data_IF_430721076204
#
_entry.id   IF_430721076204
#
_cell.length_a   1.000
_cell.length_b   1.000
_cell.length_c   1.000
_cell.angle_alpha   90.00
_cell.angle_beta   90.00
_cell.angle_gamma   90.00
#
_symmetry.space_group_name_H-M   'P 1'
#
loop_
_entity.id
_entity.type
_entity.pdbx_description
1 polymer ?
#
# COMPACT_ATOMS: atom_id res chain seq x y z
N UNK A 1 -56.62 25.98 -13.49
CA UNK A 1 -55.79 25.37 -14.59
C UNK A 1 -54.45 25.34 -14.65
N UNK A 2 -53.70 24.85 -15.05
CA UNK A 2 -52.81 23.99 -16.19
C UNK A 2 -52.93 25.25 -17.27
N UNK A 3 -51.29 25.04 -17.66
CA UNK A 3 -50.49 24.00 -17.76
C UNK A 3 -48.98 24.89 -17.91
N UNK A 4 -48.06 23.61 -17.81
CA UNK A 4 -46.79 23.78 -18.81
C UNK A 4 -45.26 25.05 -18.45
N UNK A 5 -44.48 24.80 -18.13
CA UNK A 5 -43.19 24.02 -18.32
C UNK A 5 -42.26 24.54 -19.35
N UNK A 6 -41.31 25.05 -19.61
CA UNK A 6 -40.34 24.87 -20.11
C UNK A 6 -38.47 25.43 -19.78
N UNK A 7 -38.02 24.52 -19.14
CA UNK A 7 -36.78 24.13 -18.50
C UNK A 7 -35.64 24.57 -19.33
N UNK A 8 -34.84 25.47 -18.90
CA UNK A 8 -33.81 26.09 -19.87
C UNK A 8 -32.96 25.32 -19.32
N UNK A 9 -32.37 24.35 -20.06
CA UNK A 9 -31.20 23.50 -20.35
C UNK A 9 -30.26 24.37 -20.41
N UNK A 10 -28.94 24.44 -19.24
CA UNK A 10 -27.68 24.39 -19.74
C UNK A 10 -27.16 24.23 -18.54
N UNK A 11 -26.72 23.10 -17.51
CA UNK A 11 -25.65 23.02 -16.81
C UNK A 11 -24.49 21.89 -17.39
N UNK A 12 -24.10 21.90 -18.58
CA UNK A 12 -22.67 21.42 -19.40
C UNK A 12 -21.55 21.03 -18.20
N UNK A 13 -21.58 19.43 -17.79
CA UNK A 13 -19.86 19.10 -17.72
C UNK A 13 -19.63 19.35 -16.53
N UNK A 14 -20.08 18.43 -15.75
CA UNK A 14 -18.69 18.43 -14.17
C UNK A 14 -19.95 17.74 -13.34
N UNK A 15 -20.14 16.11 -12.98
CA UNK A 15 -19.09 15.24 -12.74
C UNK A 15 -19.20 14.09 -13.60
N UNK A 16 -18.88 13.84 -14.34
CA UNK A 16 -18.30 12.73 -14.96
C UNK A 16 -16.65 11.85 -14.09
N UNK A 17 -17.32 11.94 -12.20
CA UNK A 17 -16.58 11.17 -11.87
C UNK A 17 -16.46 9.82 -11.95
N UNK A 18 -15.38 9.14 -13.37
CA UNK A 18 -14.77 8.20 -13.33
C UNK A 18 -15.77 7.17 -12.46
N UNK A 19 -16.59 6.12 -13.35
CA UNK A 19 -17.33 4.95 -13.30
C UNK A 19 -15.97 4.10 -14.01
N UNK A 20 -14.47 4.49 -13.50
CA UNK A 20 -13.82 3.30 -14.48
C UNK A 20 -14.52 1.71 -14.29
N UNK A 21 -14.57 1.80 -15.15
CA UNK A 21 -15.33 0.30 -14.76
C UNK A 21 -14.21 -0.96 -14.41
N UNK A 22 -15.04 -0.84 -12.78
CA UNK A 22 -13.64 -2.23 -12.52
C UNK A 22 -14.44 -3.22 -13.42
N UNK A 23 -13.53 -3.69 -14.19
CA UNK A 23 -12.86 -4.84 -14.35
C UNK A 23 -13.41 -5.81 -12.87
N UNK A 24 -14.89 -6.23 -13.10
CA UNK A 24 -15.18 -7.08 -11.37
C UNK A 24 -14.56 -8.49 -11.70
N UNK A 25 -13.03 -8.41 -11.66
CA UNK A 25 -12.39 -9.07 -10.98
C UNK A 25 -13.30 -9.80 -9.65
N UNK A 26 -13.36 -10.69 -9.66
CA UNK A 26 -13.94 -11.26 -8.90
C UNK A 26 -13.57 -11.62 -7.34
N UNK A 27 -14.52 -10.25 -6.62
CA UNK A 27 -13.55 -10.22 -5.33
C UNK A 27 -13.73 -11.56 -4.36
N UNK A 28 -12.43 -11.92 -4.09
CA UNK A 28 -11.97 -12.96 -3.09
C UNK A 28 -12.95 -13.27 -1.84
N UNK A 29 -13.87 -12.19 -1.76
CA UNK A 29 -14.26 -12.05 -0.27
C UNK A 29 -15.38 -11.44 -0.24
N UNK A 30 -16.95 -12.05 -0.22
CA UNK A 30 -18.01 -11.22 -0.06
C UNK A 30 -17.76 -10.37 1.58
N UNK A 31 -18.70 -9.25 1.16
CA UNK A 31 -18.70 -7.45 1.69
C UNK A 31 -19.12 -7.87 3.44
N UNK A 32 -19.60 -9.61 3.87
CA UNK A 32 -19.84 -9.59 5.03
C UNK A 32 -19.09 -10.92 5.71
N UNK A 33 -18.15 -11.15 4.62
CA UNK A 33 -17.08 -12.39 5.37
C UNK A 33 -15.77 -11.97 6.43
N UNK A 34 -15.93 -12.37 7.44
CA UNK A 34 -14.67 -12.25 8.02
C UNK A 34 -13.17 -11.90 6.98
N UNK A 35 -12.15 -11.30 6.92
CA UNK A 35 -11.02 -11.39 5.83
C UNK A 35 -10.14 -12.37 6.01
N UNK A 36 -10.52 -13.87 4.78
CA UNK A 36 -10.15 -14.82 5.33
C UNK A 36 -8.45 -14.63 5.38
N UNK A 37 -7.58 -15.63 5.72
CA UNK A 37 -6.41 -15.24 6.39
C UNK A 37 -5.58 -15.67 5.01
N UNK A 38 -4.34 -14.93 5.21
CA UNK A 38 -3.90 -14.85 3.88
C UNK A 38 -2.94 -16.39 3.40
N UNK A 39 -3.37 -17.04 3.81
CA UNK A 39 -3.10 -18.59 3.44
C UNK A 39 -4.41 -18.97 2.62
N UNK A 40 -5.73 -18.58 2.62
CA UNK A 40 -6.74 -18.91 2.50
C UNK A 40 -6.83 -18.22 1.26
N UNK A 41 -6.60 -16.96 1.16
CA UNK A 41 -6.84 -16.07 -0.48
C UNK A 41 -5.50 -16.75 -1.21
N UNK A 42 -4.41 -17.16 -0.74
CA UNK A 42 -3.48 -18.18 -1.73
C UNK A 42 -3.90 -18.69 -2.16
N UNK A 43 -4.75 -19.41 -1.16
CA UNK A 43 -5.26 -20.93 -1.56
C UNK A 43 -6.09 -20.84 -2.85
N UNK A 44 -6.96 -20.06 -2.94
CA UNK A 44 -8.42 -19.56 -3.90
C UNK A 44 -7.36 -19.01 -5.07
N UNK A 45 -5.83 -18.67 -4.82
CA UNK A 45 -5.70 -17.63 -5.87
C UNK A 45 -4.62 -18.94 -7.10
N UNK A 46 -4.70 -19.61 -5.99
CA UNK A 46 -3.65 -21.06 -6.71
C UNK A 46 -4.24 -22.39 -6.79
N UNK A 47 -4.53 -22.32 -8.20
CA UNK A 47 -5.25 -23.64 -8.76
C UNK A 47 -4.90 -24.99 -7.99
N UNK A 48 -5.30 -25.70 -7.43
CA UNK A 48 -5.32 -27.08 -6.72
C UNK A 48 -4.49 -28.08 -7.31
N UNK A 49 -4.36 -27.94 -9.23
CA UNK A 49 -3.89 -28.64 -9.85
C UNK A 49 -2.12 -28.55 -10.61
N UNK A 50 -2.15 -27.02 -10.28
CA UNK A 50 -0.62 -26.56 -10.70
C UNK A 50 0.59 -27.05 -10.32
N UNK A 51 1.55 -27.19 -11.52
CA UNK A 51 2.27 -28.31 -11.16
C UNK A 51 3.72 -28.25 -9.89
N UNK A 52 3.58 -26.52 -9.97
CA UNK A 52 4.48 -25.49 -8.90
C UNK A 52 3.63 -24.43 -8.12
N UNK A 53 2.76 -25.31 -7.17
CA UNK A 53 1.35 -25.29 -6.23
C UNK A 53 2.38 -24.64 -5.37
N UNK A 54 3.74 -25.37 -4.72
CA UNK A 54 4.24 -24.40 -3.66
C UNK A 54 4.83 -23.28 -3.77
N UNK A 55 5.65 -22.98 -5.05
CA UNK A 55 6.36 -21.83 -4.83
C UNK A 55 5.20 -20.76 -5.45
N UNK A 56 3.55 -21.15 -6.26
CA UNK A 56 3.25 -19.90 -6.44
C UNK A 56 2.53 -19.50 -4.85
N UNK A 57 2.02 -20.49 -3.96
CA UNK A 57 1.63 -20.43 -2.75
C UNK A 57 2.64 -19.30 -1.99
N UNK A 58 4.06 -20.01 -1.88
CA UNK A 58 5.30 -18.86 -1.39
C UNK A 58 5.23 -17.19 -1.87
N UNK A 59 4.99 -17.54 -3.14
CA UNK A 59 5.34 -16.15 -4.43
C UNK A 59 3.88 -15.36 -3.47
N UNK A 60 2.83 -15.97 -3.53
CA UNK A 60 1.75 -15.07 -3.60
C UNK A 60 1.76 -14.94 -1.66
N UNK A 61 1.93 -15.85 -0.61
CA UNK A 61 2.34 -15.17 0.40
C UNK A 61 3.09 -13.83 0.61
N UNK A 62 4.38 -14.06 0.12
CA UNK A 62 5.53 -12.78 0.14
C UNK A 62 4.62 -11.63 -0.54
N UNK A 63 3.90 -11.37 -1.50
CA UNK A 63 3.27 -10.62 -1.77
C UNK A 63 2.18 -9.97 -1.09
N UNK A 64 1.63 -10.77 -0.42
CA UNK A 64 0.57 -10.45 0.38
C UNK A 64 0.94 -9.81 1.52
N UNK A 65 1.76 -10.61 2.27
CA UNK A 65 2.99 -9.99 3.68
C UNK A 65 3.66 -8.52 2.35
N UNK A 66 3.50 -7.94 2.01
CA UNK A 66 4.56 -6.82 1.33
C UNK A 66 3.53 -5.89 1.41
N UNK A 67 2.33 -6.33 0.51
CA UNK A 67 1.53 -5.47 0.11
C UNK A 67 0.53 -4.97 1.27
N UNK A 68 0.33 -5.97 2.59
CA UNK A 68 -0.30 -6.00 3.79
C UNK A 68 0.42 -4.30 4.41
N UNK A 69 1.83 -4.63 4.70
CA UNK A 69 2.42 -2.91 5.42
C UNK A 69 1.77 -2.35 4.59
N UNK A 70 1.92 -2.02 3.66
CA UNK A 70 2.21 -0.75 2.82
C UNK A 70 0.31 -0.56 3.14
N UNK A 71 -0.86 -0.99 2.95
CA UNK A 71 -2.30 -1.03 3.30
C UNK A 71 -2.43 -0.46 4.74
N UNK A 72 -1.61 -1.30 5.72
CA UNK A 72 -1.76 -1.17 7.34
C UNK A 72 -1.43 0.89 6.91
N UNK A 73 -0.32 0.85 6.80
CA UNK A 73 0.22 2.38 7.04
C UNK A 73 -0.52 3.00 6.28
N UNK A 74 -0.96 2.48 4.99
CA UNK A 74 -1.80 4.39 4.65
C UNK A 74 -3.44 4.33 4.92
N UNK A 75 -4.07 3.07 5.24
CA UNK A 75 -5.07 3.20 6.39
C UNK A 75 -4.98 3.47 7.66
N UNK A 76 -3.92 3.51 7.90
CA UNK A 76 -3.60 4.65 9.70
C UNK A 76 -3.58 5.95 9.45
N UNK A 77 -2.56 6.46 7.93
CA UNK A 77 -2.60 7.65 7.77
C UNK A 77 -4.17 8.28 7.28
N UNK A 78 -5.27 7.76 6.49
CA UNK A 78 -6.20 7.99 6.32
C UNK A 78 -7.41 8.21 7.64
N UNK A 79 -7.46 6.92 8.54
CA UNK A 79 -8.14 7.06 9.64
C UNK A 79 -7.40 7.87 10.70
N UNK A 80 -6.61 8.60 10.31
CA UNK A 80 -6.02 9.39 11.40
C UNK A 80 -6.59 11.01 11.32
N UNK A 81 -7.31 11.11 10.56
CA UNK A 81 -8.73 12.00 10.84
C UNK A 81 -9.77 11.75 11.11
N UNK A 82 -9.69 10.93 11.25
CA UNK A 82 -11.44 10.66 11.98
C UNK A 82 -11.42 11.22 13.56
N UNK A 83 -12.15 11.44 13.98
CA UNK A 83 -12.38 11.92 15.29
C UNK A 83 -12.87 10.51 16.24
N UNK A 84 -12.37 10.48 17.49
CA UNK A 84 -12.82 9.34 18.35
C UNK A 84 -12.20 7.85 18.05
N UNK A 85 -11.46 7.16 19.14
CA UNK A 85 -10.67 6.01 19.21
C UNK A 85 -11.36 4.72 18.06
N UNK A 86 -12.84 4.92 18.61
CA UNK A 86 -13.37 3.68 18.20
C UNK A 86 -13.48 3.77 16.94
N UNK A 87 -13.97 4.99 16.04
CA UNK A 87 -14.43 5.36 14.75
C UNK A 87 -12.57 5.06 14.04
N UNK A 88 -11.98 5.71 14.45
CA UNK A 88 -10.49 5.53 14.21
C UNK A 88 -10.24 4.12 13.90
N UNK A 89 -10.49 3.59 14.50
CA UNK A 89 -10.33 1.97 14.68
C UNK A 89 -10.99 1.01 13.77
N UNK A 90 -12.19 1.80 13.59
CA UNK A 90 -13.29 1.14 12.49
C UNK A 90 -12.96 1.60 11.05
N UNK A 91 -12.82 2.79 10.85
CA UNK A 91 -12.14 2.91 9.62
C UNK A 91 -11.07 2.73 8.82
N UNK A 92 -10.53 2.11 10.14
CA UNK A 92 -8.80 2.10 9.35
C UNK A 92 -9.28 0.33 9.09
N UNK A 93 -10.30 -0.28 9.98
CA UNK A 93 -10.44 -1.95 9.70
C UNK A 93 -11.09 -1.98 8.07
N UNK A 94 -12.09 -1.11 8.18
CA UNK A 94 -12.83 -0.94 6.90
C UNK A 94 -11.87 -0.63 5.71
N UNK A 95 -11.00 0.42 5.49
CA UNK A 95 -9.70 0.67 4.57
C UNK A 95 -9.36 -0.98 4.19
N UNK A 96 -8.74 -1.53 5.80
CA UNK A 96 -8.01 -2.64 5.61
C UNK A 96 -8.30 -3.69 5.11
N UNK A 97 -10.17 -3.85 4.92
CA UNK A 97 -10.46 -5.03 4.39
C UNK A 97 -10.91 -4.88 2.69
N UNK A 98 -11.16 -3.36 2.67
CA UNK A 98 -11.44 -3.22 1.08
C UNK A 98 -9.70 -3.19 0.54
N UNK A 99 -9.14 -3.16 0.97
CA UNK A 99 -7.78 -2.98 0.01
C UNK A 99 -7.17 -4.16 0.43
N UNK A 100 -7.25 -5.30 0.92
CA UNK A 100 -6.56 -6.78 1.22
C UNK A 100 -7.72 -7.50 0.35
N UNK A 101 -8.99 -7.76 -0.01
CA UNK A 101 -9.78 -7.95 -0.70
C UNK A 101 -9.03 -8.71 -2.00
N UNK A 102 -8.42 -8.23 -2.47
CA UNK A 102 -8.15 -8.38 -4.08
C UNK A 102 -6.87 -9.15 -4.06
N UNK A 103 -6.73 -9.47 -5.25
CA UNK A 103 -5.83 -10.95 -5.62
C UNK A 103 -4.32 -10.03 -5.43
N UNK A 104 -3.26 -10.98 -4.74
CA UNK A 104 -2.17 -10.45 -4.69
C UNK A 104 -0.98 -10.27 -5.55
N UNK A 105 -1.50 -10.11 -6.40
CA UNK A 105 -1.09 -9.15 -7.85
C UNK A 105 -1.49 -7.81 -7.68
N UNK A 106 -2.24 -7.34 -7.30
CA UNK A 106 -2.84 -6.29 -7.33
C UNK A 106 -2.48 -5.53 -6.33
N UNK A 107 -2.38 -6.12 -5.24
CA UNK A 107 -1.60 -5.34 -3.72
C UNK A 107 -0.63 -4.24 -4.20
N UNK A 108 -0.51 -3.13 -3.27
CA UNK A 108 0.66 -2.30 -3.51
C UNK A 108 1.81 -2.64 -3.18
N UNK A 109 2.79 -2.90 -3.69
CA UNK A 109 4.12 -3.58 -3.56
C UNK A 109 4.85 -2.05 -3.06
N UNK A 110 6.03 -2.29 -2.18
CA UNK A 110 6.53 -0.90 -1.68
C UNK A 110 7.64 -0.70 -3.06
N UNK A 111 7.32 0.56 -3.19
CA UNK A 111 8.39 1.24 -4.51
C UNK A 111 9.61 0.55 -3.75
N UNK A 112 10.37 0.83 -4.96
CA UNK A 112 12.02 0.21 -4.85
C UNK A 112 13.18 1.71 -3.90
N UNK A 113 13.40 1.10 -2.87
CA UNK A 113 13.92 1.81 -2.28
C UNK A 113 14.69 2.98 -3.14
N UNK A 114 15.17 4.14 -3.15
CA UNK A 114 15.91 4.72 -3.81
C UNK A 114 17.82 4.16 -4.15
N UNK A 115 18.35 4.36 -5.03
CA UNK A 115 19.77 3.63 -4.98
C UNK A 115 20.41 4.91 -3.93
N UNK A 116 21.14 3.45 -3.21
CA UNK A 116 21.75 4.18 -2.64
C UNK A 116 22.69 5.35 -3.05
N UNK A 117 23.48 6.49 -2.42
CA UNK A 117 24.54 7.32 -3.69
C UNK A 117 25.79 6.59 -3.58
N UNK A 118 26.37 6.02 -4.51
CA UNK A 118 27.78 5.64 -4.62
C UNK A 118 28.47 6.20 -3.66
N UNK A 119 29.02 5.63 -2.67
CA UNK A 119 30.36 6.04 -2.19
C UNK A 119 31.36 6.66 -3.13
N UNK A 120 31.75 8.23 -3.11
CA UNK A 120 32.47 8.89 -4.29
C UNK A 120 33.76 8.36 -3.20
N UNK A 121 34.51 7.38 -4.04
CA UNK A 121 36.13 7.62 -3.62
C UNK A 121 36.80 8.48 -3.56
N UNK A 122 37.11 9.33 -1.91
CA UNK A 122 38.54 10.10 -2.11
C UNK A 122 37.87 11.06 -1.18
N UNK A 123 37.93 10.75 -0.13
CA UNK A 123 38.35 11.93 1.37
C UNK A 123 39.26 11.47 2.30
N UNK A 124 40.40 11.06 2.60
CA UNK A 124 41.30 10.61 2.99
C UNK A 124 40.88 11.67 4.61
N UNK A 125 40.90 11.39 5.50
CA UNK A 125 40.44 11.72 6.73
C UNK A 125 42.00 12.78 6.92
N UNK A 126 42.47 13.37 6.50
CA UNK A 126 43.53 14.23 7.12
C UNK A 126 43.78 13.74 8.72
N UNK A 127 45.10 13.27 8.64
CA UNK A 127 45.45 12.89 10.04
C UNK A 127 46.36 13.97 10.23
N UNK A 128 45.84 14.34 11.77
CA UNK A 128 46.61 15.68 12.55
C UNK A 128 47.87 14.87 12.44
N UNK A 129 48.89 15.88 12.01
CA UNK A 129 50.35 15.70 12.26
C UNK A 129 50.76 15.84 13.51
N UNK A 130 50.93 15.08 14.83
CA UNK A 130 51.38 15.14 16.07
C UNK A 130 52.57 16.21 15.42
N UNK A 131 52.38 17.15 16.26
CA UNK A 131 53.61 18.64 16.28
C UNK A 131 54.14 17.97 17.72
N UNK A 132 55.48 17.31 17.85
CA UNK A 132 56.33 17.53 18.76
C UNK A 132 57.63 18.52 18.28
N UNK A 133 57.59 19.74 18.99
CA UNK A 133 59.04 19.43 20.07
C UNK A 133 58.02 20.54 21.74
N UNK A 134 59.46 20.13 22.82
CA UNK A 134 60.89 20.12 23.02
C UNK A 134 60.66 19.53 24.44
N UNK A 135 62.22 18.95 24.53
CA UNK A 135 62.72 18.56 26.12
C UNK A 135 62.71 20.06 26.80
N UNK A 136 62.92 19.76 28.02
CA UNK A 136 63.33 20.67 29.38
C UNK A 136 62.81 20.36 30.16
N UNK A 137 63.35 20.19 31.71
CA UNK A 137 63.69 20.48 33.29
C UNK A 137 62.16 20.64 34.04
N UNK A 138 61.91 20.00 34.89
CA UNK A 138 63.24 19.62 36.07
C UNK A 138 63.34 18.49 36.74
#
# INVERSE_FOLDING_TARGET
>A
MQYSSATKWWAALGLLWAATAHAQTPALIQPDELLPTRMVLCQREVDSGARDRADKLRTCLARRLEGERVVERDCKRQSGGVSGNAARAQAQRACERQALGVPSTELPRRPPPPPRPKPEPDAVPAVPLSSMPAAGEQ
#
